data_IF_436499144617
#
_entry.id   IF_436499144617
#
_cell.length_a   1.000
_cell.length_b   1.000
_cell.length_c   1.000
_cell.angle_alpha   90.00
_cell.angle_beta   90.00
_cell.angle_gamma   90.00
#
_symmetry.space_group_name_H-M   'P 1'
#
loop_
_entity.id
_entity.type
_entity.pdbx_description
1 polymer ?
#
# COMPACT_ATOMS: atom_id res chain seq x y z
N UNK A 1 30.83 32.17 16.29
CA UNK A 1 29.79 30.85 16.11
C UNK A 1 29.98 31.17 14.56
N UNK A 2 31.02 30.04 13.97
CA UNK A 2 30.90 30.06 12.26
C UNK A 2 30.15 29.62 11.88
N UNK A 3 29.30 30.64 11.19
CA UNK A 3 28.29 30.28 9.98
C UNK A 3 29.25 29.16 9.03
N UNK A 4 28.57 27.58 9.20
CA UNK A 4 28.62 26.53 8.40
C UNK A 4 28.19 26.88 7.20
N UNK A 5 28.62 27.51 6.15
CA UNK A 5 27.83 27.54 4.49
C UNK A 5 28.25 26.21 4.26
N UNK A 6 26.99 25.26 3.88
CA UNK A 6 26.70 23.98 3.44
C UNK A 6 27.82 24.47 1.93
N UNK A 7 28.49 23.56 1.47
CA UNK A 7 28.86 23.20 0.26
C UNK A 7 27.56 23.08 -0.65
N UNK A 8 27.76 23.09 -2.17
CA UNK A 8 26.95 23.68 -2.94
C UNK A 8 26.13 21.91 -3.20
N UNK A 9 27.04 21.10 -3.25
CA UNK A 9 26.39 19.66 -2.99
C UNK A 9 25.69 19.42 -1.62
N UNK A 10 26.03 19.51 -0.82
CA UNK A 10 25.23 19.73 0.74
C UNK A 10 23.93 20.57 0.60
N UNK A 11 23.89 22.18 -0.05
CA UNK A 11 23.08 22.26 -0.27
C UNK A 11 22.09 21.75 -1.34
N UNK A 12 22.25 21.35 -2.25
CA UNK A 12 21.40 20.47 -3.95
C UNK A 12 20.64 19.12 -2.77
N UNK A 13 22.12 18.59 -2.16
CA UNK A 13 20.85 17.52 -1.30
C UNK A 13 19.98 17.59 -0.69
N UNK A 14 20.23 19.10 0.37
CA UNK A 14 19.09 19.47 1.28
C UNK A 14 17.99 20.17 0.32
N UNK A 15 17.74 20.36 -0.57
CA UNK A 15 16.72 20.48 -1.44
C UNK A 15 16.01 19.42 -1.64
N UNK A 16 16.64 18.50 -2.30
CA UNK A 16 16.64 16.86 -2.70
C UNK A 16 15.52 16.52 -2.09
N UNK A 17 15.74 16.46 -0.61
CA UNK A 17 15.57 15.79 1.01
C UNK A 17 14.34 16.40 1.08
N UNK A 18 14.37 17.79 1.43
CA UNK A 18 13.12 18.63 1.63
C UNK A 18 12.36 18.80 0.46
N UNK A 19 12.11 18.51 -0.49
CA UNK A 19 11.20 18.56 -1.90
C UNK A 19 10.81 17.37 -1.66
N UNK A 20 11.29 16.10 -1.76
CA UNK A 20 10.43 14.81 -1.31
C UNK A 20 9.99 14.24 0.13
N UNK A 21 10.19 15.22 1.04
CA UNK A 21 9.42 15.30 2.23
C UNK A 21 8.19 16.35 2.31
N UNK A 22 7.94 16.66 1.13
CA UNK A 22 6.12 17.52 0.79
C UNK A 22 7.09 18.99 1.11
N UNK A 23 7.78 19.50 1.48
CA UNK A 23 8.04 20.73 1.06
C UNK A 23 8.13 21.60 -0.23
N UNK A 24 6.36 22.31 -0.33
CA UNK A 24 6.08 22.50 -1.41
C UNK A 24 7.40 23.79 -2.30
N UNK A 25 7.99 24.71 -1.48
CA UNK A 25 9.12 25.65 -2.33
C UNK A 25 10.41 24.68 -2.95
N UNK A 26 10.32 24.13 -1.64
CA UNK A 26 12.17 22.94 -2.06
C UNK A 26 11.33 22.05 -3.99
N UNK A 27 10.40 21.46 -3.88
CA UNK A 27 9.58 21.01 -4.71
C UNK A 27 9.56 21.85 -6.13
N UNK A 28 8.93 23.29 -5.80
CA UNK A 28 8.79 23.87 -6.71
C UNK A 28 10.04 24.32 -7.58
N UNK A 29 11.41 24.73 -6.57
CA UNK A 29 12.57 25.16 -7.22
C UNK A 29 12.99 23.99 -7.86
N UNK A 30 13.17 22.53 -7.08
CA UNK A 30 13.14 21.56 -7.97
C UNK A 30 12.43 21.43 -9.76
N UNK A 31 11.62 21.90 -9.64
CA UNK A 31 10.32 21.30 -11.06
C UNK A 31 11.13 22.85 -11.65
N UNK A 32 11.50 23.53 -11.32
CA UNK A 32 12.17 25.26 -12.12
C UNK A 32 13.20 24.45 -12.72
N UNK A 33 13.92 24.11 -11.76
CA UNK A 33 15.09 23.87 -12.07
C UNK A 33 15.60 22.68 -12.96
N UNK A 34 14.80 21.41 -13.21
CA UNK A 34 14.88 20.83 -14.05
C UNK A 34 13.98 21.06 -15.44
N UNK A 35 12.75 21.67 -15.50
CA UNK A 35 11.76 21.50 -16.23
C UNK A 35 12.45 23.66 -17.23
N UNK A 36 12.60 23.85 -16.78
CA UNK A 36 13.26 25.06 -17.01
C UNK A 36 14.56 25.26 -17.68
N UNK A 37 15.53 24.53 -17.78
CA UNK A 37 16.96 24.65 -17.72
C UNK A 37 17.26 24.55 -19.53
N UNK A 38 17.64 25.19 -20.38
CA UNK A 38 18.23 25.02 -21.30
C UNK A 38 19.49 24.88 -21.82
N UNK A 39 19.40 24.11 -22.51
CA UNK A 39 20.86 23.69 -23.24
C UNK A 39 21.69 24.64 -24.25
N UNK A 40 22.85 25.04 -23.62
CA UNK A 40 23.66 26.17 -24.85
C UNK A 40 24.99 25.07 -25.31
N UNK A 41 25.43 25.94 -26.44
CA UNK A 41 26.01 25.17 -27.46
C UNK A 41 27.25 24.74 -26.50
N UNK A 42 28.03 25.51 -25.78
CA UNK A 42 29.09 25.25 -24.63
C UNK A 42 29.16 23.89 -24.08
N UNK A 43 27.79 23.37 -23.99
CA UNK A 43 27.57 22.35 -23.01
C UNK A 43 27.06 22.50 -21.81
N UNK A 44 26.73 23.89 -21.79
CA UNK A 44 26.71 24.47 -20.18
C UNK A 44 24.85 24.44 -20.34
N UNK A 45 23.91 24.68 -19.41
CA UNK A 45 23.09 24.94 -19.11
C UNK A 45 22.25 26.27 -18.52
N UNK A 46 21.45 26.83 -19.10
CA UNK A 46 20.93 28.29 -18.54
C UNK A 46 19.87 28.24 -17.66
N UNK A 47 19.46 28.92 -16.98
CA UNK A 47 17.59 29.42 -16.09
C UNK A 47 17.91 30.67 -16.58
N UNK A 48 16.76 31.16 -16.99
CA UNK A 48 16.23 32.37 -17.12
C UNK A 48 15.36 32.59 -16.01
N UNK A 49 15.11 33.63 -14.97
CA UNK A 49 13.96 34.10 -13.64
C UNK A 49 14.30 35.12 -13.14
N UNK A 50 13.31 35.92 -13.26
CA UNK A 50 12.97 37.27 -11.86
C UNK A 50 12.79 37.00 -11.10
N UNK A 51 12.80 35.88 -10.14
CA UNK A 51 11.81 35.62 -8.85
C UNK A 51 13.26 35.65 -8.08
N UNK A 52 13.17 36.62 -6.79
CA UNK A 52 14.75 36.64 -5.99
C UNK A 52 15.06 35.44 -5.51
N UNK A 53 13.64 34.58 -5.27
CA UNK A 53 14.32 33.49 -4.55
C UNK A 53 14.82 32.47 -5.18
N UNK A 54 14.75 32.48 -6.56
CA UNK A 54 15.19 31.31 -7.47
C UNK A 54 16.45 31.66 -7.93
N UNK A 55 16.95 33.18 -8.02
CA UNK A 55 17.76 33.66 -7.73
C UNK A 55 19.00 33.54 -6.97
N UNK A 56 18.44 33.59 -5.91
CA UNK A 56 19.36 33.41 -4.41
C UNK A 56 19.60 31.19 -4.64
N UNK A 57 18.83 30.35 -4.50
CA UNK A 57 18.91 29.51 -4.74
C UNK A 57 19.91 28.39 -5.92
N UNK A 58 20.19 29.59 -7.23
CA UNK A 58 20.94 29.50 -8.94
C UNK A 58 22.30 29.82 -8.24
N UNK A 59 22.61 30.75 -6.86
CA UNK A 59 23.30 31.72 -6.65
C UNK A 59 24.35 30.36 -5.64
N UNK A 60 23.40 29.83 -4.89
CA UNK A 60 24.11 28.97 -4.00
C UNK A 60 24.12 27.50 -4.41
N UNK A 61 23.22 27.02 -5.60
CA UNK A 61 23.98 25.69 -6.31
C UNK A 61 25.27 26.43 -7.17
N UNK A 62 26.09 27.76 -7.51
CA UNK A 62 27.32 28.00 -8.00
C UNK A 62 26.60 28.42 -9.59
N UNK A 63 25.81 28.59 -9.91
CA UNK A 63 25.54 28.89 -11.00
C UNK A 63 26.48 30.52 -11.22
N UNK A 64 26.56 30.79 -12.49
CA UNK A 64 27.10 31.67 -12.69
C UNK A 64 26.19 32.88 -13.20
N UNK A 65 25.78 34.08 -13.18
CA UNK A 65 25.21 35.17 -13.74
C UNK A 65 25.80 35.85 -15.07
N UNK A 66 25.11 36.25 -16.07
CA UNK A 66 25.82 36.46 -17.09
C UNK A 66 25.11 37.64 -17.93
N UNK A 67 24.08 37.78 -17.89
CA UNK A 67 23.15 39.14 -18.00
C UNK A 67 21.46 39.10 -16.89
N UNK A 68 21.34 40.00 -16.96
CA UNK A 68 20.08 40.59 -16.26
C UNK A 68 19.18 39.51 -15.98
N UNK A 69 18.88 38.65 -14.96
CA UNK A 69 17.84 37.45 -14.79
C UNK A 69 18.53 35.82 -15.56
N UNK A 70 19.56 35.56 -16.19
CA UNK A 70 20.46 34.26 -16.86
C UNK A 70 21.10 33.96 -15.97
N UNK A 71 20.87 33.11 -15.52
CA UNK A 71 22.11 31.84 -15.19
C UNK A 71 22.36 30.80 -15.90
N UNK A 72 23.53 30.57 -15.25
CA UNK A 72 24.45 28.99 -16.42
C UNK A 72 25.11 28.06 -15.39
N UNK A 73 25.37 27.19 -15.73
CA UNK A 73 26.01 25.42 -15.34
C UNK A 73 26.21 25.12 -15.74
N UNK A 74 27.74 24.85 -15.39
CA UNK A 74 28.71 23.32 -16.69
C UNK A 74 27.73 21.98 -16.41
N UNK A 75 28.28 21.78 -17.52
CA UNK A 75 27.39 20.12 -17.82
C UNK A 75 27.96 18.92 -16.66
N UNK A 76 29.05 19.30 -16.30
CA UNK A 76 29.48 18.76 -15.32
C UNK A 76 28.96 18.38 -13.89
N UNK A 77 28.76 19.94 -13.61
CA UNK A 77 28.35 19.76 -12.30
C UNK A 77 26.66 19.71 -12.36
N UNK A 78 26.18 19.67 -13.60
CA UNK A 78 24.40 19.53 -13.49
C UNK A 78 24.57 17.74 -13.32
N UNK A 79 25.64 17.09 -14.30
CA UNK A 79 25.35 15.57 -13.78
C UNK A 79 25.71 15.04 -12.77
N UNK A 80 26.63 15.92 -11.45
CA UNK A 80 26.71 15.35 -9.87
C UNK A 80 25.20 15.87 -9.45
N UNK A 81 24.75 17.25 -9.88
CA UNK A 81 23.16 17.39 -8.91
C UNK A 81 21.88 16.30 -9.45
N UNK A 82 22.29 15.51 -11.00
CA UNK A 82 21.31 14.69 -11.41
C UNK A 82 21.89 12.99 -10.39
N UNK A 83 22.78 12.90 -10.15
CA UNK A 83 23.61 11.45 -9.48
C UNK A 83 23.00 11.93 -7.77
N UNK A 84 23.11 12.82 -7.35
CA UNK A 84 22.90 13.32 -6.23
C UNK A 84 21.26 13.31 -5.94
N UNK A 85 19.85 13.87 -6.97
CA UNK A 85 18.92 13.51 -6.54
C UNK A 85 18.57 12.65 -6.98
N UNK A 86 18.99 11.60 -7.69
CA UNK A 86 18.62 10.26 -7.87
C UNK A 86 19.03 9.07 -6.74
N UNK A 87 20.24 9.71 -6.06
CA UNK A 87 20.73 8.93 -4.86
C UNK A 87 19.32 9.37 -3.83
N UNK A 88 19.49 10.80 -3.38
CA UNK A 88 17.84 11.07 -2.64
C UNK A 88 17.07 10.38 -2.72
N UNK A 89 16.34 10.40 -3.81
CA UNK A 89 15.02 9.68 -4.38
C UNK A 89 15.45 8.42 -4.09
N UNK A 90 16.24 7.72 -3.89
CA UNK A 90 15.95 6.13 -3.43
C UNK A 90 16.48 6.28 -2.08
N UNK A 91 16.93 6.76 -1.67
CA UNK A 91 17.71 6.82 -0.03
C UNK A 91 15.66 6.97 0.26
N UNK A 92 14.92 8.02 -0.31
CA UNK A 92 13.78 8.20 0.38
C UNK A 92 12.55 7.25 -0.08
N UNK A 93 12.93 6.64 -0.93
CA UNK A 93 11.63 5.55 -0.96
C UNK A 93 12.15 4.43 -0.46
N UNK A 94 13.05 4.40 0.15
CA UNK A 94 13.35 2.93 0.75
C UNK A 94 13.12 3.46 2.48
N UNK A 95 13.15 4.51 2.86
CA UNK A 95 12.85 5.09 3.92
C UNK A 95 11.00 5.14 4.24
N UNK A 96 10.58 5.87 3.14
CA UNK A 96 8.74 5.91 3.14
C UNK A 96 8.35 4.52 2.66
N UNK A 97 9.07 3.38 1.76
CA UNK A 97 8.84 2.16 2.34
C UNK A 97 8.85 1.15 3.60
N UNK A 98 9.46 1.48 4.20
CA UNK A 98 9.64 0.71 5.58
C UNK A 98 8.40 1.97 6.81
N UNK A 99 8.90 3.32 6.63
CA UNK A 99 7.45 4.04 7.26
C UNK A 99 6.22 3.46 6.88
N UNK A 100 5.68 3.08 5.83
CA UNK A 100 4.54 2.60 5.05
C UNK A 100 4.15 1.34 5.64
N UNK A 101 5.39 0.30 5.69
CA UNK A 101 5.14 -0.91 6.36
C UNK A 101 5.13 -1.03 8.13
N UNK A 102 5.84 -0.05 8.31
CA UNK A 102 5.41 0.10 10.24
C UNK A 102 3.96 0.79 10.41
N UNK A 103 3.86 1.73 9.26
CA UNK A 103 2.10 1.75 9.73
C UNK A 103 0.68 0.81 8.87
N UNK A 104 1.41 -0.04 8.33
CA UNK A 104 0.27 -0.94 7.98
C UNK A 104 0.44 -1.82 9.12
N UNK A 105 1.67 -2.69 9.75
CA UNK A 105 1.43 -3.15 11.10
C UNK A 105 0.76 -2.42 11.97
N UNK A 106 0.95 -1.11 12.52
CA UNK A 106 0.22 -0.60 13.30
C UNK A 106 -1.57 -0.20 13.02
N UNK A 107 -1.39 -0.53 11.71
CA UNK A 107 -2.88 -1.00 11.09
C UNK A 107 -3.69 -1.51 10.98
N UNK A 108 -2.97 -3.08 11.37
CA UNK A 108 -3.35 -3.85 11.11
C UNK A 108 -3.50 -4.51 12.58
N UNK A 109 -3.01 -3.98 13.65
CA UNK A 109 -3.11 -3.90 15.31
C UNK A 109 -4.31 -3.37 15.56
N UNK A 110 -4.41 -1.88 14.98
CA UNK A 110 -5.44 -1.01 15.68
C UNK A 110 -6.65 -0.86 15.04
N UNK A 111 -6.89 -1.81 13.91
CA UNK A 111 -8.46 -1.57 13.50
C UNK A 111 -8.89 -3.26 14.39
N UNK A 112 -10.03 -2.67 14.78
CA UNK A 112 -10.49 -4.26 15.62
C UNK A 112 -10.67 -5.16 14.88
N UNK A 113 -10.10 -6.28 15.52
CA UNK A 113 -9.91 -7.69 15.09
C UNK A 113 -11.63 -8.15 14.57
N UNK A 114 -12.76 -7.47 15.17
CA UNK A 114 -13.85 -7.99 15.14
C UNK A 114 -14.80 -6.66 13.84
N UNK A 115 -15.43 -7.34 13.01
CA UNK A 115 -16.11 -6.91 12.19
C UNK A 115 -17.34 -5.80 12.19
N UNK A 116 -17.04 -4.77 12.03
CA UNK A 116 -18.28 -4.05 12.27
C UNK A 116 -19.71 -4.57 12.29
N UNK A 117 -20.40 -4.02 13.44
CA UNK A 117 -22.20 -4.85 13.46
C UNK A 117 -22.68 -3.80 12.62
N UNK A 118 -22.59 -4.07 11.35
CA UNK A 118 -23.28 -3.32 10.31
C UNK A 118 -24.09 -4.26 9.72
N UNK A 119 -25.32 -3.97 8.97
CA UNK A 119 -26.09 -4.44 8.51
C UNK A 119 -25.94 -4.31 6.95
N UNK A 120 -26.92 -5.07 5.79
CA UNK A 120 -26.07 -5.34 4.60
C UNK A 120 -26.54 -3.45 3.82
N UNK A 121 -27.38 -3.16 4.01
CA UNK A 121 -27.50 -1.59 3.52
C UNK A 121 -26.14 -0.84 3.42
N UNK A 122 -25.82 -0.67 4.91
CA UNK A 122 -24.52 0.12 5.64
C UNK A 122 -23.59 -0.31 5.22
N UNK A 123 -23.48 -1.88 5.19
CA UNK A 123 -21.95 -2.34 4.25
C UNK A 123 -22.21 -1.54 2.78
N UNK A 124 -23.15 -1.87 1.97
CA UNK A 124 -23.33 -1.36 0.74
C UNK A 124 -22.97 0.20 0.50
N UNK A 125 -23.67 0.60 1.18
CA UNK A 125 -22.89 2.72 1.28
C UNK A 125 -21.93 2.42 1.46
N UNK A 126 -20.96 2.02 2.49
CA UNK A 126 -19.56 2.12 2.98
C UNK A 126 -18.62 1.48 1.69
N UNK A 127 -19.21 0.72 0.85
CA UNK A 127 -18.55 0.28 -0.32
C UNK A 127 -18.40 1.15 -1.72
N UNK A 128 -19.90 1.45 -1.53
CA UNK A 128 -19.85 2.97 -2.58
C UNK A 128 -18.91 3.80 -2.26
N UNK A 129 -19.09 4.78 -1.12
CA UNK A 129 -18.18 5.71 -0.18
C UNK A 129 -16.47 5.22 -1.02
N UNK A 130 -16.49 4.08 -0.59
CA UNK A 130 -14.75 3.73 -0.49
C UNK A 130 -14.69 3.36 -2.19
N UNK A 131 -15.21 3.27 -2.88
CA UNK A 131 -15.29 2.88 -4.42
C UNK A 131 -14.98 4.32 -5.19
N UNK A 132 -15.89 5.69 -4.33
CA UNK A 132 -15.82 6.55 -5.10
C UNK A 132 -14.64 7.38 -4.62
N UNK A 133 -14.16 7.46 -3.57
CA UNK A 133 -12.77 7.92 -3.47
C UNK A 133 -11.57 7.22 -4.19
N UNK A 134 -11.98 6.18 -4.13
CA UNK A 134 -10.99 5.36 -4.60
C UNK A 134 -10.71 4.83 -6.17
N UNK A 135 -11.49 4.39 -7.20
CA UNK A 135 -11.69 4.34 -8.46
C UNK A 135 -10.60 5.48 -9.28
N UNK A 136 -10.31 6.45 -9.29
CA UNK A 136 -9.82 7.09 -10.01
C UNK A 136 -8.13 7.71 -9.74
N UNK A 137 -7.79 6.83 -8.26
CA UNK A 137 -6.62 6.71 -8.05
C UNK A 137 -5.74 5.54 -8.50
N UNK A 138 -4.88 6.07 -9.18
CA UNK A 138 -4.02 4.71 -10.07
C UNK A 138 -3.61 3.74 -9.07
N UNK A 139 -3.29 4.09 -8.20
CA UNK A 139 -2.36 2.98 -6.61
C UNK A 139 -3.32 2.25 -6.72
N UNK A 140 -5.06 2.52 -6.16
CA UNK A 140 -5.99 1.60 -5.90
C UNK A 140 -6.89 0.51 -6.93
N UNK A 141 -5.85 0.54 -7.99
CA UNK A 141 -6.25 -0.36 -9.21
C UNK A 141 -6.01 -2.09 -8.93
N UNK A 142 -4.42 -2.33 -8.83
CA UNK A 142 -4.37 -3.34 -7.92
C UNK A 142 -5.49 -3.83 -6.88
N UNK A 143 -5.38 -3.12 -5.80
CA UNK A 143 -6.45 -3.68 -4.73
C UNK A 143 -7.51 -3.73 -5.50
N UNK A 144 -8.71 -2.86 -6.23
CA UNK A 144 -10.06 -2.96 -6.64
C UNK A 144 -10.06 -4.67 -7.54
N UNK A 145 -8.91 -4.12 -8.66
CA UNK A 145 -8.80 -5.51 -9.40
C UNK A 145 -9.34 -6.73 -8.49
N UNK A 146 -8.40 -7.14 -7.56
CA UNK A 146 -8.31 -8.74 -6.82
C UNK A 146 -9.39 -8.23 -5.73
N UNK A 147 -9.89 -7.43 -5.17
CA UNK A 147 -11.04 -7.73 -4.72
C UNK A 147 -12.04 -8.00 -5.41
N UNK A 148 -12.03 -7.88 -6.24
CA UNK A 148 -13.26 -8.11 -7.20
C UNK A 148 -13.68 -9.38 -7.89
N UNK A 149 -11.97 -9.98 -7.88
CA UNK A 149 -12.06 -11.40 -8.39
C UNK A 149 -12.02 -12.25 -7.26
N UNK A 150 -11.63 -11.86 -6.49
CA UNK A 150 -11.60 -12.76 -4.83
C UNK A 150 -12.87 -12.82 -4.74
N UNK A 151 -14.24 -11.76 -4.81
CA UNK A 151 -15.78 -11.91 -4.50
C UNK A 151 -15.87 -12.58 -5.73
N UNK A 152 -15.84 -12.57 -7.15
CA UNK A 152 -16.17 -13.65 -8.02
C UNK A 152 -15.82 -14.64 -7.51
N UNK A 153 -14.39 -15.15 -7.56
CA UNK A 153 -14.02 -16.24 -7.05
C UNK A 153 -15.50 -16.97 -5.95
N UNK A 154 -15.52 -16.75 -4.71
CA UNK A 154 -15.81 -17.18 -3.49
C UNK A 154 -17.63 -17.10 -3.99
N UNK A 155 -17.96 -16.27 -4.53
CA UNK A 155 -19.78 -16.51 -5.06
C UNK A 155 -19.81 -17.59 -5.73
N UNK A 156 -18.62 -18.42 -6.75
CA UNK A 156 -18.75 -19.36 -7.66
C UNK A 156 -18.27 -20.40 -6.39
N UNK A 157 -17.87 -20.53 -5.56
CA UNK A 157 -17.03 -21.49 -4.58
C UNK A 157 -17.73 -21.35 -3.55
N UNK A 158 -19.46 -21.73 -3.72
CA UNK A 158 -19.97 -21.19 -2.04
C UNK A 158 -19.70 -22.59 -0.88
N UNK A 159 -19.06 -23.79 -1.48
CA UNK A 159 -18.80 -24.69 -0.36
C UNK A 159 -17.65 -24.26 0.69
N UNK A 160 -16.64 -23.87 -0.15
CA UNK A 160 -15.70 -23.22 -0.07
C UNK A 160 -15.30 -21.83 0.89
N UNK A 161 -14.74 -21.49 2.18
CA UNK A 161 -13.89 -20.47 2.29
C UNK A 161 -12.81 -19.92 1.22
N UNK A 162 -12.95 -19.12 0.91
CA UNK A 162 -11.39 -18.36 -0.14
C UNK A 162 -10.19 -17.66 1.00
N UNK A 163 -9.23 -18.03 0.59
CA UNK A 163 -8.64 -17.32 1.26
C UNK A 163 -7.07 -16.59 -0.10
N UNK A 164 -7.17 -15.57 -0.06
CA UNK A 164 -6.54 -14.29 -0.49
C UNK A 164 -4.78 -14.10 -0.11
N UNK A 165 -4.26 -14.78 -0.88
CA UNK A 165 -2.23 -14.08 -0.53
C UNK A 165 -2.48 -12.79 -1.15
N UNK A 166 -2.33 -12.01 -0.78
CA UNK A 166 -1.89 -10.45 -1.27
C UNK A 166 -0.64 -10.09 -0.74
N UNK A 167 0.36 -9.64 -1.56
CA UNK A 167 1.45 -8.95 -1.50
C UNK A 167 0.90 -7.55 -0.31
N UNK A 168 2.21 -7.46 0.71
CA UNK A 168 1.75 -5.90 1.16
C UNK A 168 1.88 -4.66 0.46
N UNK A 169 3.41 -5.08 -0.80
CA UNK A 169 3.10 -3.75 -1.61
C UNK A 169 1.56 -3.26 -1.95
N UNK A 170 0.63 -4.00 -2.29
CA UNK A 170 -0.64 -3.29 -2.93
C UNK A 170 -1.42 -2.74 -1.99
N UNK A 171 -1.20 -2.84 -0.60
CA UNK A 171 -1.75 -2.39 0.74
C UNK A 171 -0.98 -0.32 0.83
N UNK A 172 0.68 -1.06 0.23
CA UNK A 172 1.24 0.43 0.36
C UNK A 172 2.06 1.00 -0.19
N UNK A 173 0.90 0.61 -1.56
CA UNK A 173 0.92 1.63 -3.29
C UNK A 173 0.46 3.16 -3.07
N UNK A 174 -0.09 3.30 -2.24
CA UNK A 174 -0.52 4.60 -1.84
C UNK A 174 -0.12 5.31 -0.51
N UNK A 175 -0.99 6.09 0.09
CA UNK A 175 -0.80 6.72 0.90
C UNK A 175 -1.17 6.40 2.04
N UNK A 176 -1.07 6.66 3.69
CA UNK A 176 -1.46 6.03 4.87
C UNK A 176 -2.92 5.98 4.89
N UNK A 177 -4.08 6.66 4.55
CA UNK A 177 -4.95 7.45 4.52
C UNK A 177 -6.02 5.99 3.33
N UNK A 178 -5.14 5.97 2.36
CA UNK A 178 -5.78 5.09 1.51
C UNK A 178 -5.68 3.54 2.39
N UNK A 179 -4.24 3.15 2.72
CA UNK A 179 -4.28 1.98 3.12
C UNK A 179 -5.08 1.25 4.33
N UNK A 180 -5.34 2.66 5.34
CA UNK A 180 -6.23 2.20 6.61
C UNK A 180 -7.74 2.12 6.03
N UNK A 181 -8.42 2.70 4.47
CA UNK A 181 -9.33 2.81 3.90
C UNK A 181 -9.28 1.07 3.40
N UNK A 182 -8.42 0.73 3.01
CA UNK A 182 -8.29 -0.66 2.54
C UNK A 182 -8.62 -1.76 3.76
N UNK A 183 -7.61 -1.61 4.39
CA UNK A 183 -8.06 -2.30 5.66
C UNK A 183 -9.30 -2.71 6.43
N UNK A 184 -10.01 -1.31 6.63
CA UNK A 184 -11.60 -1.02 7.20
C UNK A 184 -12.20 -1.86 6.18
N UNK A 185 -12.31 -2.06 4.93
CA UNK A 185 -13.25 -2.24 3.77
C UNK A 185 -12.83 -4.02 3.96
N UNK A 186 -11.69 -4.25 4.37
CA UNK A 186 -11.35 -5.86 4.35
C UNK A 186 -12.02 -6.64 5.84
N UNK A 187 -11.69 -6.04 6.79
CA UNK A 187 -12.05 -6.07 8.25
C UNK A 187 -13.57 -5.66 8.57
N UNK A 188 -13.39 -4.53 8.59
CA UNK A 188 -14.59 -4.09 9.13
C UNK A 188 -16.05 -4.02 8.17
N UNK A 189 -16.03 -4.10 7.25
CA UNK A 189 -17.27 -3.81 6.28
C UNK A 189 -17.72 -5.81 5.09
N UNK A 190 -16.47 -6.06 5.11
CA UNK A 190 -16.77 -7.56 4.65
C UNK A 190 -16.23 -8.76 5.22
N UNK A 191 -15.60 -8.48 6.76
CA UNK A 191 -15.37 -9.34 8.01
C UNK A 191 -14.44 -10.09 7.54
N UNK A 192 -14.01 -10.08 6.69
CA UNK A 192 -12.30 -10.64 6.27
C UNK A 192 -11.37 -10.92 7.49
N UNK A 193 -11.01 -12.00 7.61
CA UNK A 193 -10.15 -12.04 8.77
C UNK A 193 -8.64 -12.35 8.38
N UNK A 194 -7.99 -11.83 9.02
CA UNK A 194 -5.84 -11.93 8.43
C UNK A 194 -5.75 -13.35 9.27
N UNK A 195 -5.05 -14.12 8.75
CA UNK A 195 -4.47 -15.47 9.05
C UNK A 195 -3.41 -15.25 8.76
N UNK A 196 -2.22 -15.41 10.13
CA UNK A 196 -0.82 -15.25 10.68
C UNK A 196 -0.79 -16.75 10.49
N UNK A 197 0.33 -17.45 9.09
CA UNK A 197 1.01 -18.60 9.21
C UNK A 197 1.74 -18.99 10.64
N UNK A 198 1.51 -19.09 11.62
CA UNK A 198 2.04 -19.41 12.74
C UNK A 198 3.33 -20.33 12.18
N UNK A 199 4.87 -19.58 11.96
CA UNK A 199 6.00 -20.34 12.34
C UNK A 199 5.97 -20.79 13.18
N UNK A 200 5.54 -22.05 13.64
CA UNK A 200 5.71 -23.31 14.94
C UNK A 200 5.89 -22.39 16.47
N UNK A 201 4.54 -22.09 16.57
CA UNK A 201 4.77 -22.64 18.69
C UNK A 201 5.24 -21.68 19.08
N UNK A 202 4.58 -20.26 19.95
CA UNK A 202 4.56 -20.24 21.20
C UNK A 202 3.50 -19.12 21.58
N UNK A 203 3.02 -19.27 22.81
CA UNK A 203 1.55 -18.41 23.24
C UNK A 203 2.31 -17.43 23.42
N UNK A 204 1.37 -15.68 22.53
CA UNK A 204 0.80 -14.90 24.40
C UNK A 204 0.28 -13.88 22.97
N UNK A 205 -0.76 -13.26 23.23
CA UNK A 205 -1.34 -12.11 23.00
C UNK A 205 -1.19 -11.36 22.40
N UNK A 206 0.43 -11.18 21.55
CA UNK A 206 1.09 -9.89 21.17
C UNK A 206 1.54 -10.50 19.69
N UNK A 207 0.55 -9.56 18.96
CA UNK A 207 0.90 -9.40 16.93
C UNK A 207 2.47 -9.09 17.05
N UNK A 208 3.38 -9.88 16.82
CA UNK A 208 4.28 -9.62 16.48
C UNK A 208 4.55 -9.95 14.95
N UNK A 209 4.26 -9.19 13.76
CA UNK A 209 5.27 -9.25 12.38
C UNK A 209 6.70 -9.24 12.54
N UNK A 210 7.03 -10.48 12.51
CA UNK A 210 8.34 -11.00 12.82
C UNK A 210 9.13 -9.69 11.41
N UNK A 211 10.02 -8.77 11.42
CA UNK A 211 10.60 -7.38 10.88
C UNK A 211 11.89 -8.38 10.10
N UNK A 212 12.02 -9.67 10.61
CA UNK A 212 13.37 -10.22 10.63
C UNK A 212 13.69 -11.25 9.70
N UNK A 213 12.24 -11.83 8.86
CA UNK A 213 12.86 -12.63 7.97
C UNK A 213 13.24 -12.16 6.86
N UNK A 214 14.37 -12.23 6.63
CA UNK A 214 15.37 -11.84 5.40
C UNK A 214 15.68 -12.30 4.22
N UNK A 215 14.17 -13.32 4.03
CA UNK A 215 14.31 -14.12 2.71
C UNK A 215 13.40 -13.61 1.49
N UNK A 216 11.67 -13.31 2.41
CA UNK A 216 10.95 -13.21 1.27
C UNK A 216 11.30 -12.05 0.66
N UNK A 217 11.76 -11.74 -0.61
CA UNK A 217 11.70 -10.19 -1.35
C UNK A 217 10.35 -9.84 -1.49
N UNK A 218 8.69 -9.95 -1.03
CA UNK A 218 7.93 -9.52 -0.54
C UNK A 218 6.99 -10.22 0.51
N UNK A 219 6.79 -10.11 1.63
CA UNK A 219 5.72 -10.13 2.64
C UNK A 219 4.37 -10.59 1.77
N UNK A 220 3.51 -11.40 2.31
CA UNK A 220 2.43 -12.06 1.87
C UNK A 220 1.33 -12.06 2.91
N UNK A 221 0.37 -11.09 3.05
CA UNK A 221 -0.85 -11.22 4.04
C UNK A 221 -1.64 -12.29 3.45
N UNK A 222 -2.36 -12.96 4.10
CA UNK A 222 -3.41 -13.56 3.76
C UNK A 222 -4.59 -13.59 4.54
N UNK A 223 -5.48 -13.09 3.86
CA UNK A 223 -6.99 -12.66 3.83
C UNK A 223 -7.84 -13.80 3.68
N UNK A 224 -8.47 -14.47 4.60
CA UNK A 224 -9.41 -14.79 4.70
C UNK A 224 -11.28 -15.04 4.80
N UNK A 225 -11.57 -15.01 3.69
CA UNK A 225 -12.95 -14.22 4.28
C UNK A 225 -14.19 -14.86 5.19
N UNK A 226 -15.12 -14.53 5.81
CA UNK A 226 -16.36 -15.00 6.57
C UNK A 226 -16.59 -16.52 6.08
N UNK A 227 -16.82 -17.54 7.19
CA UNK A 227 -17.69 -18.50 6.79
C UNK A 227 -19.41 -18.33 6.27
N UNK A 228 -19.45 -16.65 7.53
CA UNK A 228 -21.07 -16.72 6.97
C UNK A 228 -21.05 -15.56 6.66
N UNK A 229 -20.18 -15.12 5.76
CA UNK A 229 -20.48 -14.14 4.47
C UNK A 229 -21.63 -14.58 3.63
N UNK A 230 -22.94 -13.32 3.69
CA UNK A 230 -23.99 -13.66 2.41
C UNK A 230 -23.58 -13.62 0.57
N UNK A 231 -23.58 -14.44 0.38
CA UNK A 231 -23.24 -14.59 -0.98
C UNK A 231 -24.24 -13.66 -1.88
N UNK A 232 -25.40 -13.20 -1.16
CA UNK A 232 -26.25 -11.95 -2.32
C UNK A 232 -25.50 -10.92 -1.88
N UNK A 233 -25.04 -10.58 -0.38
CA UNK A 233 -24.58 -9.49 -0.50
C UNK A 233 -23.45 -9.17 -0.93
N UNK A 234 -22.30 -10.19 -1.39
CA UNK A 234 -21.14 -10.08 -2.28
C UNK A 234 -21.58 -9.78 -3.51
N UNK A 235 -22.78 -10.73 -3.86
CA UNK A 235 -23.20 -10.42 -5.60
C UNK A 235 -23.45 -8.60 -5.63
N UNK A 236 -23.99 -8.18 -4.51
CA UNK A 236 -24.36 -7.02 -4.21
C UNK A 236 -23.53 -5.81 -4.58
N UNK A 237 -22.34 -6.37 -3.60
CA UNK A 237 -21.47 -5.44 -3.33
C UNK A 237 -20.15 -5.39 -4.81
N UNK A 238 -20.07 -6.20 -5.48
CA UNK A 238 -19.48 -6.65 -6.55
C UNK A 238 -19.72 -5.28 -8.08
N UNK A 239 -21.41 -5.16 -8.27
CA UNK A 239 -21.64 -4.64 -8.77
C UNK A 239 -21.44 -2.68 -8.11
N UNK A 240 -21.00 -2.91 -7.23
CA UNK A 240 -20.17 -1.07 -6.70
C UNK A 240 -18.97 -0.73 -7.30
N UNK A 241 -18.13 -1.91 -7.35
CA UNK A 241 -16.43 -2.42 -7.86
C UNK A 241 -16.94 -1.73 -9.14
N UNK A 242 -15.66 -1.05 -9.79
CA UNK A 242 -15.07 -0.89 -10.81
C UNK A 242 -15.39 -1.55 -12.06
N UNK A 243 -16.19 -1.97 -13.34
CA UNK A 243 -15.99 -2.86 -14.53
C UNK A 243 -14.44 -3.16 -15.05
N UNK A 244 -13.66 -2.29 -14.74
CA UNK A 244 -12.28 -2.44 -15.32
C UNK A 244 -11.32 -3.01 -14.38
N UNK A 245 -11.52 -3.00 -13.02
CA UNK A 245 -11.43 -4.06 -12.10
C UNK A 245 -12.52 -5.55 -11.78
N UNK A 246 -12.94 -5.80 -13.25
CA UNK A 246 -13.32 -7.47 -13.21
C UNK A 246 -12.60 -8.34 -14.11
N UNK A 247 -11.22 -7.96 -14.63
CA UNK A 247 -10.74 -9.03 -15.68
C UNK A 247 -9.75 -9.62 -14.49
N UNK A 248 -9.80 -10.82 -14.79
CA UNK A 248 -8.68 -12.39 -13.83
C UNK A 248 -7.75 -12.05 -14.63
N UNK A 249 -6.89 -11.47 -13.60
CA UNK A 249 -5.38 -12.25 -13.24
C UNK A 249 -4.68 -13.12 -12.86
N UNK A 250 -3.68 -13.04 -12.52
CA UNK A 250 -2.79 -14.41 -11.79
C UNK A 250 -2.41 -14.20 -10.50
N UNK A 251 -3.98 -14.14 -9.76
CA UNK A 251 -3.46 -14.09 -8.16
C UNK A 251 -3.46 -15.17 -7.68
N UNK A 252 -2.89 -15.74 -6.56
CA UNK A 252 -3.01 -17.00 -5.55
C UNK A 252 -4.11 -16.83 -4.84
N UNK A 253 -4.77 -18.11 -4.90
CA UNK A 253 -6.27 -18.23 -4.08
C UNK A 253 -5.74 -19.56 -3.21
N UNK A 254 -6.34 -19.59 -2.13
CA UNK A 254 -6.82 -21.20 -1.65
C UNK A 254 -7.77 -21.48 -0.93
N UNK A 255 -8.20 -22.59 -1.48
CA UNK A 255 -9.82 -23.02 -1.21
C UNK A 255 -9.62 -23.65 0.04
N UNK A 256 -10.03 -23.37 0.96
CA UNK A 256 -10.39 -24.01 2.30
C UNK A 256 -12.05 -24.82 2.55
N UNK A 257 -12.27 -25.97 2.72
CA UNK A 257 -13.75 -26.61 3.15
C UNK A 257 -14.24 -26.04 3.80
N UNK A 258 -15.40 -25.21 3.57
CA UNK A 258 -16.85 -24.51 5.30
C UNK A 258 -16.70 -25.49 6.46
N UNK A 259 -16.58 -26.90 6.36
CA UNK A 259 -16.87 -27.95 7.28
C UNK A 259 -15.27 -28.06 8.03
N UNK A 260 -14.52 -27.51 7.38
CA UNK A 260 -13.07 -27.53 8.05
C UNK A 260 -12.64 -26.86 9.38
N UNK A 261 -13.49 -25.82 9.32
CA UNK A 261 -12.68 -24.04 10.02
C UNK A 261 -13.76 -24.01 11.21
N UNK A 262 -14.44 -25.06 11.42
CA UNK A 262 -15.35 -25.39 13.16
C UNK A 262 -14.28 -26.65 13.96
N UNK A 263 -13.20 -25.78 13.61
CA UNK A 263 -12.08 -26.25 14.35
C UNK A 263 -12.32 -27.00 16.28
N UNK A 264 -13.19 -26.19 16.56
CA UNK A 264 -13.59 -26.74 17.72
C UNK A 264 -15.31 -27.62 17.18
N UNK A 265 -14.99 -28.60 17.17
CA UNK A 265 -15.81 -29.47 17.49
C UNK A 265 -16.19 -29.76 18.96
N UNK A 266 -17.80 -28.79 18.91
CA UNK A 266 -18.53 -29.08 20.31
C UNK A 266 -18.38 -30.55 21.13
N UNK A 267 -17.82 -31.17 21.90
CA UNK A 267 -17.89 -32.21 22.70
C UNK A 267 -18.92 -32.98 21.92
N UNK A 268 -20.47 -32.41 21.67
CA UNK A 268 -21.76 -32.55 21.72
C UNK A 268 -21.43 -33.09 20.17
N UNK A 269 -21.24 -32.74 19.60
CA UNK A 269 -21.05 -32.98 17.65
C UNK A 269 -20.19 -34.16 17.85
N UNK A 270 -18.76 -34.26 18.16
CA UNK A 270 -17.74 -35.51 18.64
C UNK A 270 -18.79 -36.90 19.08
N UNK A 271 -19.33 -36.68 20.51
CA UNK A 271 -20.37 -37.79 21.02
C UNK A 271 -21.58 -38.13 19.58
N UNK A 272 -22.27 -37.08 19.17
CA UNK A 272 -23.23 -37.14 17.83
C UNK A 272 -22.99 -38.25 16.62
N UNK A 273 -21.56 -37.68 16.47
CA UNK A 273 -20.65 -38.15 15.35
C UNK A 273 -20.33 -40.27 15.61
N UNK A 274 -19.98 -40.11 17.06
CA UNK A 274 -19.54 -41.38 17.66
C UNK A 274 -20.89 -41.85 17.43
N UNK A 275 -22.32 -41.79 18.22
CA UNK A 275 -23.29 -42.48 18.09
C UNK A 275 -23.72 -42.73 16.79
N UNK A 276 -23.52 -42.04 15.96
CA UNK A 276 -24.03 -42.38 14.91
C UNK A 276 -23.26 -43.48 14.24
N UNK A 277 -22.02 -43.42 14.29
CA UNK A 277 -20.81 -44.65 14.15
C UNK A 277 -21.68 -46.06 15.17
N UNK A 278 -21.77 -45.82 16.37
CA UNK A 278 -22.09 -46.94 16.77
C UNK A 278 -23.47 -47.51 16.47
N UNK A 279 -24.41 -46.65 16.04
CA UNK A 279 -25.90 -47.23 15.81
C UNK A 279 -26.17 -47.25 14.27
N UNK A 280 -24.93 -46.91 13.65
CA UNK A 280 -24.84 -47.17 12.36
C UNK A 280 -24.93 -48.86 11.96
N UNK A 281 -24.43 -49.61 13.20
CA UNK A 281 -24.15 -50.97 13.21
C UNK A 281 -25.32 -51.86 13.67
N UNK A 282 -26.12 -51.22 13.96
CA UNK A 282 -27.38 -51.67 14.10
C UNK A 282 -28.25 -51.53 13.40
N UNK A 283 -28.02 -51.13 11.99
CA UNK A 283 -28.73 -50.82 11.04
C UNK A 283 -28.45 -52.06 9.92
N UNK A 284 -27.73 -53.18 9.80
CA UNK A 284 -27.50 -54.28 9.05
C UNK A 284 -28.47 -55.29 9.57
#
# INVERSE_FOLDING_TARGET
MASITPTVQEFWHNLCVNAFNDNKLANDFILFFDGCKTTLPDSNFSWKTSSPDYQYNLQQLGCHQFENDTFTLASEIMSIFMSEKRKARSEWHVKRQLELKQHLQETLQNISTSPLDLNNDQKIALVKEFTSIHEADLGSVPFLRRLAGLLQYQIQHKHNVVEWKMSEYILTQNNEEAMESYVRLLRGVLGMQLVYQDDDGCNNDTVTIAMDNNKATDPELIWRMSPDVDINLLQSILKYLPKQAQTFEDYKITDIPRNQIHGHKNIFQWIYDILGHCLSFLHK
#
